data_IF_431270977025
#
_entry.id   IF_431270977025
#
_cell.length_a   1.000
_cell.length_b   1.000
_cell.length_c   1.000
_cell.angle_alpha   90.00
_cell.angle_beta   90.00
_cell.angle_gamma   90.00
#
_symmetry.space_group_name_H-M   'P 1'
#
loop_
_entity.id
_entity.type
_entity.pdbx_description
1 polymer ?
#
# COMPACT_ATOMS: atom_id res chain seq x y z
N UNK A 1 20.93 17.77 12.21
CA UNK A 1 21.65 16.75 12.14
C UNK A 1 20.75 15.42 13.26
N UNK A 2 20.48 15.69 14.48
CA UNK A 2 19.65 14.77 14.63
C UNK A 2 18.94 13.74 14.09
N UNK A 3 18.10 14.31 13.32
CA UNK A 3 17.08 13.46 12.01
C UNK A 3 17.69 12.21 11.55
N UNK A 4 18.99 12.69 11.23
CA UNK A 4 19.83 12.50 10.13
C UNK A 4 20.30 10.77 10.85
N UNK A 5 21.01 11.62 11.99
CA UNK A 5 21.55 10.15 13.04
C UNK A 5 20.32 9.30 13.49
N UNK A 6 19.24 9.86 13.82
CA UNK A 6 18.38 8.75 14.27
C UNK A 6 17.42 8.00 13.02
N UNK A 7 17.59 7.83 12.35
CA UNK A 7 17.28 7.11 10.84
C UNK A 7 18.52 6.54 10.56
N UNK A 8 19.62 7.09 10.48
CA UNK A 8 20.52 6.03 10.27
C UNK A 8 20.77 5.22 11.52
N UNK A 9 20.54 5.37 12.76
CA UNK A 9 20.59 4.29 13.54
C UNK A 9 19.11 3.29 13.41
N UNK A 10 18.23 4.00 13.32
CA UNK A 10 17.02 2.95 12.97
C UNK A 10 17.55 2.11 12.00
N UNK A 11 17.87 2.53 10.94
CA UNK A 11 18.46 1.64 9.72
C UNK A 11 19.59 0.80 9.58
N UNK A 12 20.75 0.91 10.95
CA UNK A 12 21.66 0.39 11.33
C UNK A 12 21.16 -1.34 12.37
N UNK A 13 19.83 -0.56 13.18
CA UNK A 13 19.17 -1.31 14.13
C UNK A 13 18.46 -2.70 13.16
N UNK A 14 17.76 -1.89 11.92
CA UNK A 14 17.51 -3.27 10.97
C UNK A 14 18.02 -3.97 10.92
N UNK A 15 19.25 -3.60 10.09
CA UNK A 15 20.46 -4.33 9.79
C UNK A 15 21.07 -4.96 10.56
N UNK A 16 21.50 -4.65 12.14
CA UNK A 16 21.91 -5.56 12.90
C UNK A 16 21.11 -6.77 13.51
N UNK A 17 19.69 -6.44 13.72
CA UNK A 17 18.64 -7.67 14.45
C UNK A 17 18.42 -8.05 12.98
N UNK A 18 18.09 -7.92 11.42
CA UNK A 18 18.31 -8.50 10.39
C UNK A 18 19.19 -10.09 10.11
N UNK A 19 20.54 -10.01 10.86
CA UNK A 19 21.48 -11.13 11.02
C UNK A 19 20.96 -11.68 11.95
N UNK A 20 19.68 -12.22 12.92
CA UNK A 20 19.73 -13.42 13.89
C UNK A 20 18.34 -13.33 13.27
N UNK A 21 17.56 -12.92 12.37
CA UNK A 21 16.44 -13.28 12.04
C UNK A 21 16.01 -12.22 10.65
N UNK A 22 16.38 -13.20 9.58
CA UNK A 22 16.68 -12.50 8.14
C UNK A 22 14.79 -11.55 7.46
N UNK A 23 13.81 -12.08 8.31
CA UNK A 23 12.76 -11.38 8.31
C UNK A 23 12.76 -10.22 8.56
N UNK A 24 13.65 -9.69 9.52
CA UNK A 24 13.76 -8.27 9.91
C UNK A 24 13.92 -7.72 8.94
N UNK A 25 15.23 -7.87 7.89
CA UNK A 25 15.47 -7.44 6.81
C UNK A 25 14.30 -6.86 6.00
N UNK A 26 13.46 -7.84 6.01
CA UNK A 26 12.08 -7.30 4.89
C UNK A 26 11.56 -6.30 5.36
N UNK A 27 11.28 -6.23 7.00
CA UNK A 27 10.82 -5.42 7.41
C UNK A 27 11.57 -4.08 7.58
N UNK A 28 12.96 -4.08 7.58
CA UNK A 28 13.10 -2.79 7.36
C UNK A 28 13.64 -2.21 5.73
N UNK A 29 13.62 -3.38 4.88
CA UNK A 29 12.94 -2.83 3.39
C UNK A 29 12.05 -1.95 2.97
N UNK A 30 10.69 -3.13 3.94
CA UNK A 30 9.30 -1.75 3.55
C UNK A 30 9.31 -0.19 4.50
N UNK A 31 9.70 -0.54 5.69
CA UNK A 31 10.43 1.03 6.22
C UNK A 31 11.14 1.62 4.98
N UNK A 32 12.22 1.67 4.25
CA UNK A 32 13.01 2.35 3.78
C UNK A 32 12.02 2.48 2.35
N UNK A 33 11.50 1.73 1.82
CA UNK A 33 10.59 1.88 1.04
C UNK A 33 9.49 2.92 0.71
N UNK A 34 8.77 2.62 2.18
CA UNK A 34 7.53 3.66 2.40
C UNK A 34 7.77 5.08 2.49
N UNK A 35 8.53 5.17 3.71
CA UNK A 35 9.65 6.17 4.22
C UNK A 35 10.12 7.09 3.63
N UNK A 36 11.47 6.22 2.84
CA UNK A 36 12.32 6.53 2.54
C UNK A 36 13.24 7.79 2.87
N UNK A 37 13.68 6.96 3.95
CA UNK A 37 14.66 7.81 4.68
C UNK A 37 15.77 8.72 4.31
N UNK A 38 16.05 8.52 2.78
CA UNK A 38 17.37 8.51 2.28
C UNK A 38 16.77 10.55 1.65
N UNK A 39 15.51 10.38 0.92
CA UNK A 39 15.04 11.76 0.65
C UNK A 39 14.96 12.64 1.82
N UNK A 40 14.83 12.27 2.81
CA UNK A 40 14.65 13.29 4.67
C UNK A 40 16.25 13.62 5.37
N UNK A 41 16.92 12.85 4.70
CA UNK A 41 18.29 13.04 5.39
C UNK A 41 18.99 13.84 4.95
N UNK A 42 20.03 14.12 5.14
CA UNK A 42 21.52 14.82 5.09
C UNK A 42 22.56 14.03 5.68
N UNK A 43 23.87 13.41 4.84
CA UNK A 43 24.59 12.56 4.95
C UNK A 43 24.54 11.45 4.64
N UNK A 44 24.82 10.40 5.30
CA UNK A 44 25.40 8.78 4.70
C UNK A 44 24.20 8.09 3.82
N UNK A 45 23.17 8.41 4.37
CA UNK A 45 21.94 7.45 3.85
C UNK A 45 21.17 7.74 1.91
N UNK A 46 21.50 9.37 1.79
CA UNK A 46 21.22 9.73 0.67
C UNK A 46 22.31 9.32 -0.09
N UNK A 47 23.30 9.11 0.27
CA UNK A 47 24.84 9.08 -1.09
C UNK A 47 24.71 7.19 -0.92
N UNK A 48 23.80 6.35 -0.43
CA UNK A 48 23.67 4.71 0.10
C UNK A 48 22.56 4.53 -0.94
N UNK A 49 22.43 2.91 -1.28
CA UNK A 49 21.59 2.51 -2.23
C UNK A 49 20.69 1.83 -0.97
N UNK A 50 20.32 2.10 -0.21
CA UNK A 50 19.67 1.65 0.88
C UNK A 50 18.47 0.97 0.98
N UNK A 51 17.89 0.94 -0.18
CA UNK A 51 16.97 -0.47 -0.26
C UNK A 51 17.46 -1.21 -1.01
N UNK A 52 18.35 -1.08 -1.74
CA UNK A 52 19.16 -2.37 -2.44
C UNK A 52 19.14 -3.36 -1.57
N UNK A 53 20.47 -2.76 -0.50
CA UNK A 53 21.13 -3.34 0.82
C UNK A 53 20.46 -3.93 1.54
N UNK A 54 19.33 -3.66 1.73
CA UNK A 54 18.69 -4.30 2.73
C UNK A 54 17.38 -5.24 1.79
N UNK A 55 17.44 -5.07 0.39
CA UNK A 55 16.61 -5.90 0.25
C UNK A 55 17.29 -7.16 -0.18
N UNK A 56 18.56 -6.60 -0.64
CA UNK A 56 19.74 -8.09 -1.19
C UNK A 56 19.87 -8.81 0.04
N UNK A 57 19.71 -7.98 1.41
CA UNK A 57 20.76 -8.69 2.92
C UNK A 57 18.86 -9.87 3.06
N UNK A 58 17.80 -9.09 2.70
CA UNK A 58 16.46 -10.04 2.68
C UNK A 58 16.22 -11.07 2.12
N UNK A 59 16.83 -10.91 0.67
CA UNK A 59 16.54 -12.18 -0.12
C UNK A 59 17.55 -13.39 0.28
N UNK A 60 18.94 -12.81 0.61
CA UNK A 60 20.19 -13.85 0.85
C UNK A 60 19.90 -13.93 2.09
N UNK A 61 19.81 -13.65 3.14
CA UNK A 61 19.33 -14.15 4.55
C UNK A 61 18.19 -15.09 4.47
N UNK A 62 17.11 -14.86 3.47
CA UNK A 62 16.09 -16.03 3.38
C UNK A 62 16.27 -17.04 2.72
N UNK A 63 17.94 -17.04 1.74
CA UNK A 63 18.27 -18.34 0.78
C UNK A 63 19.01 -18.82 1.57
N UNK A 64 19.86 -18.19 2.64
CA UNK A 64 21.15 -18.51 2.97
C UNK A 64 20.82 -19.14 4.66
N UNK A 65 19.80 -19.06 5.08
CA UNK A 65 19.82 -19.23 6.54
C UNK A 65 18.17 -19.50 6.91
N UNK A 66 16.84 -18.82 5.71
CA UNK A 66 15.95 -19.06 6.64
C UNK A 66 15.02 -19.62 5.33
N UNK A 67 15.26 -21.17 4.60
CA UNK A 67 14.80 -21.86 3.58
C UNK A 67 13.68 -21.99 4.26
N UNK A 68 12.37 -22.24 3.67
CA UNK A 68 11.48 -22.81 3.91
C UNK A 68 10.03 -23.03 2.53
N UNK A 69 8.66 -24.06 3.01
CA UNK A 69 8.60 -24.21 1.42
C UNK A 69 7.54 -23.16 1.32
N UNK A 70 7.35 -22.76 -0.39
CA UNK A 70 6.66 -21.66 -0.71
C UNK A 70 5.48 -21.95 -0.59
N UNK A 71 4.86 -20.08 -0.49
CA UNK A 71 2.92 -20.50 -0.39
C UNK A 71 2.51 -21.31 -1.55
N UNK A 72 1.35 -21.95 -1.54
CA UNK A 72 0.48 -21.99 -2.66
C UNK A 72 0.24 -21.38 -3.97
N UNK A 73 0.91 -21.57 -5.01
CA UNK A 73 0.43 -20.48 -6.28
C UNK A 73 -0.81 -20.01 -6.57
N UNK A 74 -0.49 -18.73 -6.19
CA UNK A 74 -2.33 -18.16 -6.57
C UNK A 74 -2.10 -16.81 -7.35
N UNK A 75 -2.74 -16.43 -8.32
CA UNK A 75 -3.06 -15.05 -9.28
C UNK A 75 -2.54 -13.97 -8.46
N UNK A 76 -2.99 -13.65 -7.22
CA UNK A 76 -2.32 -12.37 -6.45
C UNK A 76 -0.86 -12.81 -6.56
N UNK A 77 -0.74 -13.55 -6.13
CA UNK A 77 0.91 -14.30 -5.64
C UNK A 77 1.59 -14.40 -6.81
N UNK A 78 1.41 -14.44 -7.96
CA UNK A 78 2.51 -14.58 -8.78
C UNK A 78 2.47 -13.50 -10.27
N UNK A 79 1.37 -12.65 -10.33
CA UNK A 79 1.05 -11.09 -10.61
C UNK A 79 2.14 -10.48 -10.64
N UNK A 80 2.87 -9.87 -9.27
CA UNK A 80 4.25 -9.31 -9.20
C UNK A 80 5.04 -9.84 -10.27
N UNK A 81 5.58 -10.82 -9.85
CA UNK A 81 6.83 -11.72 -10.81
C UNK A 81 6.72 -11.24 -12.29
N UNK A 82 5.51 -11.49 -12.67
CA UNK A 82 4.70 -11.55 -13.95
C UNK A 82 5.08 -9.95 -14.70
N UNK A 83 4.19 -9.48 -13.36
CA UNK A 83 4.79 -7.75 -13.77
C UNK A 83 5.78 -8.00 -14.44
N UNK A 84 6.68 -7.95 -13.36
CA UNK A 84 8.51 -7.20 -13.32
C UNK A 84 8.68 -7.90 -14.25
N UNK A 85 8.91 -8.89 -14.97
CA UNK A 85 9.18 -9.49 -16.18
C UNK A 85 8.58 -8.84 -17.21
N UNK A 86 7.34 -8.73 -16.98
CA UNK A 86 6.58 -7.88 -18.10
C UNK A 86 7.25 -6.37 -18.54
N UNK A 87 7.28 -5.85 -17.62
CA UNK A 87 8.08 -4.30 -17.41
C UNK A 87 9.57 -4.04 -17.94
N UNK A 88 10.09 -5.09 -17.94
CA UNK A 88 11.32 -6.09 -18.17
C UNK A 88 11.25 -5.45 -19.72
N UNK A 89 10.10 -6.46 -20.30
CA UNK A 89 10.41 -6.77 -21.57
C UNK A 89 9.79 -5.65 -22.70
N UNK A 90 8.63 -4.60 -21.89
CA UNK A 90 8.74 -3.49 -22.22
C UNK A 90 9.38 -2.23 -22.75
N UNK A 91 10.47 -3.08 -21.71
CA UNK A 91 11.42 -1.82 -21.90
C UNK A 91 12.56 -1.89 -23.35
N UNK A 92 12.67 -2.78 -23.99
CA UNK A 92 12.84 -3.12 -25.03
C UNK A 92 12.83 -1.66 -26.57
N UNK A 93 11.56 -1.69 -25.94
CA UNK A 93 10.80 -0.93 -27.14
C UNK A 93 10.43 0.10 -26.54
N UNK A 94 10.96 0.75 -25.38
CA UNK A 94 10.66 1.94 -24.72
C UNK A 94 10.35 3.09 -25.56
N UNK A 95 9.78 3.93 -25.71
CA UNK A 95 9.49 5.29 -26.56
C UNK A 95 10.52 6.14 -26.04
N UNK A 96 10.90 6.27 -24.49
CA UNK A 96 11.15 7.10 -23.88
C UNK A 96 12.16 6.29 -23.20
N UNK A 97 13.30 5.83 -23.36
CA UNK A 97 14.12 4.95 -22.47
C UNK A 97 15.00 5.08 -21.25
N UNK A 98 15.47 6.45 -21.44
CA UNK A 98 16.49 7.19 -20.67
C UNK A 98 15.52 7.48 -19.02
N UNK A 99 14.55 8.15 -18.99
CA UNK A 99 13.49 8.22 -18.07
C UNK A 99 12.89 7.14 -17.76
N UNK A 100 12.97 6.17 -18.77
CA UNK A 100 11.91 4.62 -19.07
C UNK A 100 12.28 3.65 -17.69
N UNK A 101 14.18 4.19 -18.06
CA UNK A 101 14.86 3.00 -17.18
C UNK A 101 14.97 3.21 -15.57
N UNK A 102 14.76 5.00 -15.80
CA UNK A 102 15.06 5.49 -14.06
C UNK A 102 13.57 4.97 -13.33
N UNK A 103 12.44 5.11 -14.26
CA UNK A 103 11.18 4.02 -13.50
C UNK A 103 11.06 2.98 -13.44
N UNK A 104 11.65 2.15 -14.43
CA UNK A 104 11.63 0.91 -14.03
C UNK A 104 12.39 0.28 -12.91
N UNK A 105 13.79 1.13 -12.53
CA UNK A 105 14.82 0.90 -11.79
C UNK A 105 13.97 0.62 -9.95
N UNK A 106 12.99 1.19 -10.02
CA UNK A 106 12.74 1.02 -8.79
C UNK A 106 11.02 0.28 -8.28
N UNK A 107 10.35 0.40 -10.03
CA UNK A 107 9.20 -0.43 -10.04
C UNK A 107 9.37 -1.28 -9.79
N UNK A 108 10.32 -2.23 -10.98
CA UNK A 108 10.78 -3.78 -10.60
C UNK A 108 11.27 -4.07 -9.81
N UNK A 109 12.34 -3.12 -8.60
CA UNK A 109 12.46 -3.75 -7.30
C UNK A 109 11.34 -3.95 -6.44
N UNK A 110 10.63 -3.03 -6.48
CA UNK A 110 8.89 -2.87 -5.90
C UNK A 110 8.16 -4.68 -6.16
N UNK A 111 8.06 -5.08 -7.43
CA UNK A 111 7.31 -5.94 -7.55
C UNK A 111 7.85 -7.43 -7.45
N UNK A 112 9.36 -7.41 -7.74
CA UNK A 112 10.26 -8.49 -6.75
C UNK A 112 10.33 -8.61 -5.52
N UNK A 113 10.15 -7.78 -4.87
CA UNK A 113 10.13 -7.35 -3.28
C UNK A 113 8.58 -7.88 -2.75
N UNK A 114 7.73 -7.79 -3.38
CA UNK A 114 6.30 -8.05 -3.22
C UNK A 114 5.96 -9.18 -3.56
N UNK A 115 6.42 -9.61 -4.61
CA UNK A 115 6.59 -11.22 -4.99
C UNK A 115 7.33 -12.11 -4.29
N UNK A 116 8.16 -11.81 -3.40
CA UNK A 116 8.81 -12.20 -2.50
C UNK A 116 8.18 -12.25 -1.10
N UNK A 117 7.86 -11.46 -0.65
CA UNK A 117 7.42 -10.92 0.80
C UNK A 117 6.56 -12.34 1.13
N UNK A 118 5.57 -12.95 0.75
CA UNK A 118 4.76 -14.47 0.65
C UNK A 118 5.73 -15.44 1.29
N UNK A 119 7.04 -15.46 0.73
CA UNK A 119 8.10 -16.48 1.06
C UNK A 119 8.42 -16.51 2.61
N UNK A 120 8.46 -15.16 3.08
CA UNK A 120 9.14 -15.07 4.31
C UNK A 120 7.57 -14.62 5.79
N UNK A 121 6.93 -14.27 5.21
CA UNK A 121 5.42 -13.85 5.96
C UNK A 121 4.73 -15.30 6.46
N UNK A 122 5.04 -16.04 7.50
CA UNK A 122 4.18 -17.28 7.64
C UNK A 122 3.26 -17.38 9.27
N UNK A 123 4.02 -16.29 9.76
CA UNK A 123 3.01 -16.40 11.66
C UNK A 123 2.57 -15.40 11.44
N UNK A 124 1.17 -15.50 12.35
CA UNK A 124 0.38 -13.92 12.65
C UNK A 124 1.20 -13.12 13.17
N UNK A 125 2.64 -13.34 14.28
CA UNK A 125 3.57 -12.33 14.58
C UNK A 125 4.08 -11.12 13.10
N UNK A 126 4.84 -11.96 11.87
CA UNK A 126 5.08 -11.42 10.90
C UNK A 126 3.80 -11.18 10.18
N UNK A 127 2.64 -11.13 9.93
CA UNK A 127 1.42 -10.35 9.55
C UNK A 127 1.74 -9.46 10.34
N UNK A 128 1.21 -9.11 11.39
CA UNK A 128 1.08 -7.98 12.29
C UNK A 128 2.26 -6.74 12.47
N UNK A 129 3.57 -7.72 12.28
CA UNK A 129 4.67 -6.71 12.26
C UNK A 129 4.90 -5.82 10.76
N UNK A 130 4.39 -6.42 9.34
CA UNK A 130 4.64 -5.52 8.27
C UNK A 130 3.79 -4.63 8.63
N UNK A 131 2.50 -5.20 9.21
CA UNK A 131 0.97 -4.19 8.55
C UNK A 131 1.70 -2.93 9.96
N UNK A 132 2.24 -3.62 10.94
CA UNK A 132 2.93 -1.98 11.99
C UNK A 132 3.78 -1.14 11.44
N UNK A 133 4.69 -1.80 10.65
CA UNK A 133 6.11 -1.16 9.93
C UNK A 133 5.62 -0.35 8.79
N UNK A 134 4.67 -1.10 7.75
CA UNK A 134 3.72 0.12 6.80
C UNK A 134 3.32 1.20 7.68
N UNK A 135 2.34 0.69 8.87
CA UNK A 135 1.79 2.11 9.05
C UNK A 135 2.70 2.73 10.16
N UNK A 136 3.18 2.56 10.62
CA UNK A 136 4.65 3.80 11.39
C UNK A 136 5.34 4.01 10.58
N UNK A 137 6.05 3.99 9.38
CA UNK A 137 6.53 4.15 7.89
C UNK A 137 5.65 5.19 7.16
N UNK A 138 4.86 5.18 7.39
CA UNK A 138 3.08 6.19 7.28
C UNK A 138 3.51 7.43 7.69
N UNK A 139 3.32 6.80 9.16
CA UNK A 139 3.32 7.85 10.62
C UNK A 139 3.78 8.66 10.48
N UNK A 140 5.42 9.12 10.09
CA UNK A 140 6.75 9.92 9.93
C UNK A 140 6.34 10.80 8.78
N UNK A 141 5.32 10.68 8.42
CA UNK A 141 4.78 11.83 7.24
C UNK A 141 2.92 12.35 7.61
N UNK A 142 2.45 11.23 8.41
CA UNK A 142 0.88 11.92 8.63
C UNK A 142 0.97 12.42 9.54
N UNK A 143 1.76 12.17 10.57
CA UNK A 143 1.90 12.96 12.25
C UNK A 143 2.24 14.39 11.71
N UNK A 144 3.30 14.85 11.37
CA UNK A 144 3.34 16.01 10.91
C UNK A 144 2.90 17.09 10.23
N UNK A 145 2.52 15.89 8.95
CA UNK A 145 1.27 16.93 7.91
C UNK A 145 -0.43 16.72 8.70
N UNK A 146 -0.35 16.19 9.41
CA UNK A 146 -1.59 16.18 10.34
C UNK A 146 -1.93 17.22 11.51
N UNK A 147 -0.36 17.45 11.79
CA UNK A 147 -0.60 18.41 12.51
C UNK A 147 -0.22 20.02 12.49
N UNK A 148 -0.18 20.10 11.19
CA UNK A 148 0.06 21.60 10.29
C UNK A 148 -1.08 21.61 9.92
N UNK A 149 -1.23 20.56 9.01
CA UNK A 149 -3.12 21.21 8.83
C UNK A 149 -3.83 21.54 9.49
N UNK A 150 -4.05 20.87 11.04
CA UNK A 150 -4.80 21.48 12.04
C UNK A 150 -4.44 23.36 12.50
N UNK A 151 -2.77 23.62 12.84
CA UNK A 151 -2.83 24.48 12.73
C UNK A 151 -2.93 25.99 12.06
N UNK A 152 -2.37 24.91 10.41
CA UNK A 152 -2.37 26.23 8.95
C UNK A 152 -3.48 25.86 7.98
N UNK A 153 -4.48 25.05 8.84
CA UNK A 153 -6.02 25.12 7.59
C UNK A 153 -5.24 24.05 6.41
N UNK A 154 -3.88 23.41 6.26
CA UNK A 154 -3.69 22.62 5.44
C UNK A 154 -3.19 23.28 3.62
N UNK A 155 -3.40 22.67 2.83
CA UNK A 155 -2.94 23.68 1.34
C UNK A 155 -2.89 22.16 0.61
N UNK A 156 -2.67 23.07 -0.91
CA UNK A 156 -2.52 22.46 -2.11
C UNK A 156 -0.98 21.65 -1.94
N UNK A 157 -1.18 20.57 -3.15
CA UNK A 157 0.49 20.00 -3.36
C UNK A 157 1.83 20.79 -2.20
N UNK A 158 2.46 21.20 -2.59
CA UNK A 158 3.72 21.63 -2.34
C UNK A 158 3.28 22.58 -1.30
N UNK A 159 2.08 23.41 -0.90
CA UNK A 159 1.71 24.17 0.15
C UNK A 159 1.86 23.70 1.43
N UNK A 160 1.87 22.63 1.85
CA UNK A 160 2.07 21.58 3.15
C UNK A 160 3.43 21.35 3.17
N UNK A 161 4.29 22.00 2.54
CA UNK A 161 6.10 21.33 3.13
C UNK A 161 6.64 19.95 2.21
N UNK A 162 5.66 19.04 1.24
CA UNK A 162 5.95 18.11 0.78
C UNK A 162 7.23 18.02 0.06
N UNK A 163 8.29 17.20 0.68
CA UNK A 163 9.51 17.12 0.35
C UNK A 163 9.22 16.79 -1.15
N UNK A 164 10.52 17.57 -1.85
CA UNK A 164 10.20 17.53 -2.87
C UNK A 164 11.12 16.70 -3.60
N UNK A 165 11.80 15.72 -3.83
CA UNK A 165 12.86 14.35 -3.84
C UNK A 165 11.59 13.17 -3.69
N UNK A 166 11.04 13.39 -2.70
CA UNK A 166 9.83 11.58 -2.39
C UNK A 166 9.13 11.51 -3.34
N UNK A 167 9.11 11.02 -4.34
CA UNK A 167 8.70 10.38 -5.66
C UNK A 167 7.85 9.78 -5.01
N UNK A 168 7.53 9.35 -3.85
CA UNK A 168 6.01 8.76 -3.42
C UNK A 168 5.20 9.54 -2.64
N UNK A 169 5.60 10.61 -1.99
CA UNK A 169 4.82 11.27 -1.14
C UNK A 169 4.88 13.02 -1.26
N UNK A 170 5.86 13.65 -2.52
CA UNK A 170 5.82 14.77 -2.98
C UNK A 170 4.14 15.22 -3.47
N UNK A 171 3.52 14.32 -3.89
CA UNK A 171 2.22 14.76 -4.52
C UNK A 171 1.25 14.23 -3.37
N UNK A 172 0.27 15.37 -3.33
CA UNK A 172 -0.71 15.86 -2.66
C UNK A 172 -1.61 14.28 -2.69
N UNK A 173 -2.05 13.98 -3.74
CA UNK A 173 -3.06 12.87 -4.37
C UNK A 173 -2.19 11.01 -4.11
N UNK A 174 -1.41 11.02 -4.00
CA UNK A 174 0.02 10.25 -3.59
C UNK A 174 -0.68 9.85 -1.89
N UNK A 175 0.15 11.24 -1.43
CA UNK A 175 -0.22 11.26 0.24
C UNK A 175 -1.26 10.83 0.70
N UNK A 176 -2.45 11.62 -0.26
CA UNK A 176 -3.80 12.07 0.42
C UNK A 176 -4.55 10.31 0.04
N UNK A 177 -4.23 9.39 -0.79
CA UNK A 177 -4.29 8.05 -0.77
C UNK A 177 -3.92 7.11 -0.15
N UNK A 178 -2.74 7.32 0.51
CA UNK A 178 -1.33 6.33 1.66
C UNK A 178 -2.25 6.73 2.52
N UNK A 179 -2.52 7.48 3.20
CA UNK A 179 -3.30 8.05 4.14
C UNK A 179 -4.61 7.60 4.64
N UNK A 180 -5.21 7.49 3.37
CA UNK A 180 -6.52 6.99 3.66
C UNK A 180 -6.54 5.42 3.99
N UNK A 181 -5.42 4.89 3.07
CA UNK A 181 -5.14 3.21 3.37
C UNK A 181 -4.79 3.17 4.33
N UNK A 182 -3.96 3.65 5.25
CA UNK A 182 -3.68 3.60 6.53
C UNK A 182 -4.52 3.65 7.76
N UNK A 183 -5.72 4.39 7.64
CA UNK A 183 -6.82 4.37 8.48
C UNK A 183 -7.55 3.05 8.70
N UNK A 184 -7.97 1.88 7.36
CA UNK A 184 -8.36 0.34 7.98
C UNK A 184 -6.98 -0.05 8.96
N UNK A 185 -5.73 0.00 8.26
CA UNK A 185 -4.71 -0.76 9.23
C UNK A 185 -4.54 0.02 10.70
N UNK A 186 -4.73 1.06 11.24
CA UNK A 186 -4.50 1.53 11.92
C UNK A 186 -5.96 1.19 13.20
N UNK A 187 -7.05 1.25 12.57
CA UNK A 187 -8.14 0.66 13.23
C UNK A 187 -8.06 -0.83 13.49
N UNK A 188 -7.33 -1.83 12.83
CA UNK A 188 -7.36 -3.10 12.83
C UNK A 188 -6.40 -3.35 13.97
N UNK A 189 -5.28 -2.50 14.54
CA UNK A 189 -3.96 -2.79 15.27
C UNK A 189 -4.22 -2.31 16.34
N UNK A 190 -5.57 -0.71 16.45
CA UNK A 190 -5.91 -0.65 17.70
C UNK A 190 -6.85 -1.85 18.48
N UNK A 191 -7.26 -2.46 17.78
CA UNK A 191 -7.77 -3.78 18.21
C UNK A 191 -7.32 -5.10 18.64
N UNK A 192 -6.24 -5.34 17.41
CA UNK A 192 -5.42 -6.38 17.40
C UNK A 192 -3.87 -6.67 17.81
N UNK A 193 -3.24 -5.89 17.88
CA UNK A 193 -1.71 -5.76 18.18
C UNK A 193 -1.70 -6.59 19.37
N UNK A 194 -0.40 -7.29 18.57
CA UNK A 194 0.49 -8.12 20.00
C UNK A 194 1.81 -7.72 20.12
N UNK A 195 2.25 -6.78 18.89
CA UNK A 195 3.62 -6.59 18.95
C UNK A 195 3.95 -5.75 19.79
N UNK A 196 3.19 -4.65 20.48
CA UNK A 196 3.67 -3.27 20.96
C UNK A 196 2.27 -3.54 22.68
N UNK A 197 3.32 -3.52 23.51
CA UNK A 197 2.64 -3.55 24.84
C UNK A 197 1.30 -3.11 24.95
N UNK A 198 0.27 -4.01 25.35
CA UNK A 198 -0.87 -3.51 25.13
C UNK A 198 -1.69 -2.67 26.57
N UNK A 199 -1.06 -1.54 26.63
CA UNK A 199 -1.59 -0.87 27.62
C UNK A 199 -3.20 0.23 26.99
N UNK A 200 -3.44 1.33 27.49
CA UNK A 200 -4.84 1.92 27.81
C UNK A 200 -4.43 2.71 26.53
N UNK A 201 -3.51 3.51 26.41
CA UNK A 201 -2.58 4.03 25.68
C UNK A 201 -2.32 3.59 24.31
N UNK A 202 -2.18 2.21 23.81
CA UNK A 202 -1.86 1.70 22.87
C UNK A 202 -3.06 1.64 21.49
N UNK A 203 -4.10 1.19 21.67
CA UNK A 203 -5.45 1.61 21.02
C UNK A 203 -5.63 3.62 20.73
N UNK A 204 -5.38 3.78 21.52
CA UNK A 204 -5.53 5.16 21.30
C UNK A 204 -4.70 6.10 20.61
N UNK A 205 -3.01 5.61 20.33
CA UNK A 205 -2.26 5.72 19.36
C UNK A 205 -2.46 5.72 18.16
N UNK A 206 -3.22 4.32 18.07
CA UNK A 206 -3.15 3.66 16.65
C UNK A 206 -4.52 4.58 15.94
N UNK A 207 -5.45 5.02 16.46
CA UNK A 207 -6.58 5.51 16.78
C UNK A 207 -6.31 7.26 16.11
N UNK A 208 -5.18 7.27 17.16
CA UNK A 208 -4.83 9.06 16.74
C UNK A 208 -4.05 8.81 15.47
N UNK A 209 -3.21 7.84 15.18
CA UNK A 209 -2.81 8.19 13.41
C UNK A 209 -3.94 7.60 12.54
N UNK A 210 -4.82 7.32 12.54
CA UNK A 210 -6.39 7.28 11.89
C UNK A 210 -6.71 8.22 11.68
N UNK A 211 -7.29 9.16 12.93
CA UNK A 211 -7.58 10.19 12.57
C UNK A 211 -6.79 11.56 11.90
N UNK A 212 -5.64 11.42 12.25
CA UNK A 212 -4.29 12.52 11.49
C UNK A 212 -4.27 12.19 10.27
N UNK A 213 -4.67 10.81 9.49
CA UNK A 213 -4.20 10.49 8.24
C UNK A 213 -5.73 10.94 7.95
N UNK A 214 -6.93 10.79 7.99
CA UNK A 214 -7.50 11.65 7.61
C UNK A 214 -7.78 13.25 7.50
N UNK A 215 -7.05 14.00 8.61
CA UNK A 215 -6.84 15.38 8.93
C UNK A 215 -5.41 15.78 7.23
N UNK A 216 -4.46 14.38 7.38
CA UNK A 216 -3.46 14.80 6.32
C UNK A 216 -4.63 14.57 5.32
N UNK A 217 -5.01 13.30 4.79
CA UNK A 217 -5.71 13.19 3.09
C UNK A 217 -6.38 14.69 2.92
N UNK A 218 -7.35 15.29 3.86
CA UNK A 218 -8.25 16.51 3.65
C UNK A 218 -7.61 17.61 3.59
N UNK A 219 -6.07 17.48 4.34
CA UNK A 219 -5.07 19.07 4.22
C UNK A 219 -4.41 19.16 3.04
N UNK A 220 -4.90 17.96 1.74
CA UNK A 220 -3.91 18.14 0.67
C UNK A 220 -4.87 18.49 -0.40
N UNK A 221 -5.98 18.79 -0.31
CA UNK A 221 -6.89 19.72 -0.55
C UNK A 221 -7.17 19.15 -2.01
N UNK A 222 -6.70 17.59 -2.17
CA UNK A 222 -6.77 16.89 -3.65
C UNK A 222 -8.45 16.40 -3.67
N UNK A 223 -9.30 16.68 -4.68
CA UNK A 223 -10.20 15.73 -4.95
C UNK A 223 -10.58 14.45 -5.06
N UNK A 224 -9.28 13.57 -5.66
CA UNK A 224 -9.32 12.43 -5.24
C UNK A 224 -9.63 12.03 -3.53
N UNK A 225 -8.53 13.03 -2.92
CA UNK A 225 -8.53 12.46 -1.10
C UNK A 225 -10.16 12.27 -0.90
N UNK A 226 -11.35 13.22 -1.54
CA UNK A 226 -12.32 13.18 -1.34
C UNK A 226 -13.61 12.00 -1.75
N UNK A 227 -12.99 11.60 -2.67
CA UNK A 227 -13.51 10.33 -3.28
C UNK A 227 -12.87 8.79 -3.07
N UNK A 228 -11.47 8.91 -2.33
CA UNK A 228 -11.08 7.69 -1.52
C UNK A 228 -11.91 7.99 -0.31
N UNK A 229 -11.87 9.42 0.32
CA UNK A 229 -12.69 9.16 1.67
C UNK A 229 -13.95 8.58 1.46
N UNK A 230 -14.47 8.59 0.91
CA UNK A 230 -16.36 8.62 0.61
C UNK A 230 -16.51 6.88 0.70
N UNK A 231 -15.64 6.57 -0.60
CA UNK A 231 -15.88 5.03 -0.69
C UNK A 231 -14.55 4.57 0.82
N UNK A 232 -13.69 4.84 1.46
CA UNK A 232 -13.94 4.49 2.62
C UNK A 232 -14.82 4.33 3.96
N UNK A 233 -15.55 5.59 3.82
CA UNK A 233 -16.45 6.03 5.09
C UNK A 233 -17.52 4.84 4.65
N UNK A 234 -17.79 4.92 3.27
CA UNK A 234 -19.39 3.78 3.18
C UNK A 234 -18.95 2.58 3.46
N UNK A 235 -17.33 1.84 2.85
CA UNK A 235 -17.30 0.36 3.27
C UNK A 235 -17.30 0.28 4.67
N UNK A 236 -16.68 0.97 5.47
CA UNK A 236 -16.27 1.04 7.14
C UNK A 236 -18.07 1.37 7.43
N UNK A 237 -18.85 1.98 7.58
CA UNK A 237 -19.88 2.05 7.88
C UNK A 237 -20.99 0.62 7.69
N UNK A 238 -20.80 0.08 6.05
CA UNK A 238 -21.74 -0.91 5.66
C UNK A 238 -20.82 -2.19 6.52
N UNK A 239 -19.41 -2.37 6.94
CA UNK A 239 -19.00 -3.12 8.20
C UNK A 239 -19.31 -3.43 9.40
N UNK A 240 -19.69 -1.90 10.05
CA UNK A 240 -19.91 -1.47 11.31
C UNK A 240 -20.97 -2.31 11.84
N UNK A 241 -20.84 -2.84 13.06
CA UNK A 241 -21.50 -3.13 13.82
C UNK A 241 -22.49 -2.17 14.47
N UNK A 242 -22.46 -0.95 14.94
CA UNK A 242 -22.93 0.34 15.53
C UNK A 242 -23.16 1.52 14.54
N UNK A 243 -24.20 0.77 13.62
CA UNK A 243 -23.73 1.95 12.25
C UNK A 243 -24.25 3.14 13.05
N UNK A 244 -25.69 3.36 13.59
CA UNK A 244 -25.95 4.32 14.75
C UNK A 244 -24.82 5.66 14.81
N UNK A 245 -23.97 4.79 15.78
CA UNK A 245 -22.91 5.55 16.32
C UNK A 245 -21.51 6.15 15.25
N UNK A 246 -21.60 5.20 14.47
CA UNK A 246 -20.30 5.13 12.78
C UNK A 246 -21.29 6.42 12.30
N UNK A 247 -22.43 6.59 12.18
CA UNK A 247 -23.13 7.71 11.48
C UNK A 247 -22.99 8.88 11.66
N UNK A 248 -23.08 8.85 12.86
CA UNK A 248 -23.52 10.23 13.57
C UNK A 248 -21.91 10.69 13.53
N UNK A 249 -20.40 10.07 13.93
CA UNK A 249 -19.73 10.36 14.07
C UNK A 249 -18.76 10.62 12.06
N UNK A 250 -19.60 10.33 11.24
CA UNK A 250 -19.30 10.54 10.38
C UNK A 250 -20.07 11.90 9.74
N UNK A 251 -21.13 12.12 10.16
CA UNK A 251 -22.02 13.72 10.15
C UNK A 251 -21.27 14.46 10.91
N UNK A 252 -20.73 14.72 12.07
CA UNK A 252 -19.92 15.56 12.86
C UNK A 252 -19.05 15.69 12.23
N UNK A 253 -17.80 14.94 12.19
CA UNK A 253 -16.48 14.83 10.89
C UNK A 253 -16.72 15.73 9.73
N UNK A 254 -18.26 15.06 8.96
CA UNK A 254 -18.26 16.56 7.82
C UNK A 254 -18.56 17.56 8.24
N UNK A 255 -19.43 17.45 9.28
CA UNK A 255 -19.49 19.00 9.36
C UNK A 255 -18.57 19.70 10.21
N UNK A 256 -17.65 18.89 11.03
CA UNK A 256 -16.42 19.76 11.35
C UNK A 256 -15.64 19.92 10.50
N UNK A 257 -15.54 19.08 9.14
CA UNK A 257 -14.57 19.27 8.00
C UNK A 257 -14.95 20.55 7.35
N UNK A 258 -16.41 20.73 6.98
CA UNK A 258 -17.21 22.23 5.56
C UNK A 258 -16.78 23.14 7.09
N UNK A 259 -17.12 23.36 8.32
CA UNK A 259 -16.53 24.11 9.27
C UNK A 259 -15.40 24.74 9.38
N UNK A 260 -14.67 23.87 9.21
CA UNK A 260 -12.75 24.21 8.99
C UNK A 260 -12.20 24.72 7.96
N UNK A 261 -13.37 23.99 6.63
CA UNK A 261 -12.38 24.19 5.65
C UNK A 261 -12.19 25.78 5.36
N UNK A 262 -11.09 25.88 4.31
CA UNK A 262 -11.02 27.32 3.94
C UNK A 262 -11.56 27.86 2.87
N UNK A 263 -11.50 29.02 2.39
CA UNK A 263 -12.15 29.64 1.28
C UNK A 263 -11.34 29.06 -0.10
N UNK A 264 -10.02 28.92 0.31
CA UNK A 264 -9.64 28.09 -0.41
C UNK A 264 -9.79 27.16 -1.09
N UNK A 265 -10.23 25.86 -0.14
CA UNK A 265 -10.98 24.59 -0.40
C UNK A 265 -12.15 24.56 -1.09
N UNK A 266 -12.81 25.52 -0.19
CA UNK A 266 -14.69 25.53 -1.30
C UNK A 266 -14.35 26.44 -2.24
N UNK A 267 -13.26 27.25 -2.44
CA UNK A 267 -13.47 27.67 -3.99
C UNK A 267 -12.62 26.27 -5.04
N UNK A 268 -11.98 25.57 -4.07
CA UNK A 268 -11.66 24.42 -5.67
C UNK A 268 -12.77 23.47 -5.40
N UNK A 269 -13.62 23.18 -4.62
CA UNK A 269 -14.23 22.04 -4.72
C UNK A 269 -15.38 22.30 -5.78
N UNK A 270 -15.84 23.78 -5.39
CA UNK A 270 -17.22 24.91 -6.43
C UNK A 270 -16.69 24.50 -7.95
N UNK A 271 -15.35 24.14 -8.53
CA UNK A 271 -14.98 24.19 -10.20
C UNK A 271 -15.60 22.67 -10.54
N UNK A 272 -15.65 21.68 -9.73
CA UNK A 272 -15.94 20.44 -9.45
C UNK A 272 -17.14 20.60 -10.88
N UNK A 273 -18.21 21.73 -10.70
CA UNK A 273 -19.36 21.81 -11.10
C UNK A 273 -18.81 22.52 -12.32
N UNK A 274 -18.18 22.93 -12.84
CA UNK A 274 -17.91 23.75 -13.71
C UNK A 274 -16.36 23.17 -14.85
N UNK A 275 -16.39 21.63 -14.88
CA UNK A 275 -15.41 20.81 -15.62
C UNK A 275 -14.88 21.57 -16.52
N UNK A 276 -15.98 22.22 -17.67
CA UNK A 276 -15.15 22.52 -18.95
C UNK A 276 -14.46 23.64 -19.07
N UNK A 277 -14.79 24.62 -17.87
CA UNK A 277 -13.66 25.67 -17.33
C UNK A 277 -12.30 25.38 -16.73
N UNK A 278 -12.22 24.06 -16.11
CA UNK A 278 -11.72 23.61 -15.49
C UNK A 278 -10.08 22.97 -16.76
N UNK A 279 -9.42 23.78 -16.19
CA UNK A 279 -8.48 23.53 -17.47
C UNK A 279 -7.44 21.81 -17.08
N UNK A 280 -7.54 22.10 -15.89
CA UNK A 280 -6.41 20.66 -15.01
C UNK A 280 -7.80 19.20 -15.70
N UNK A 281 -8.90 19.31 -15.54
CA UNK A 281 -10.21 17.99 -15.82
C UNK A 281 -9.74 18.07 -17.31
N UNK A 282 -10.01 19.30 -18.19
CA UNK A 282 -10.11 19.51 -19.64
C UNK A 282 -8.44 18.33 -19.93
N UNK A 283 -7.32 18.73 -19.33
CA UNK A 283 -5.60 18.06 -19.56
C UNK A 283 -6.31 16.33 -19.60
N UNK A 284 -6.84 16.36 -18.48
CA UNK A 284 -6.84 14.82 -17.97
C UNK A 284 -7.86 13.85 -18.99
N UNK A 285 -8.30 14.34 -19.45
CA UNK A 285 -9.73 13.77 -20.55
C UNK A 285 -9.14 13.46 -21.62
N UNK A 286 -8.40 15.03 -22.11
CA UNK A 286 -7.37 14.86 -23.22
C UNK A 286 -6.20 13.95 -23.18
N UNK A 287 -5.46 13.69 -22.25
CA UNK A 287 -4.14 12.29 -21.93
C UNK A 287 -5.20 11.24 -22.02
N UNK A 288 -6.23 10.79 -21.09
CA UNK A 288 -6.47 9.60 -21.50
C UNK A 288 -7.21 9.04 -22.71
N UNK A 289 -7.82 10.32 -23.81
CA UNK A 289 -7.92 9.93 -24.97
C UNK A 289 -6.50 9.71 -26.04
N UNK A 290 -5.78 10.84 -25.49
CA UNK A 290 -4.48 10.01 -26.40
C UNK A 290 -3.97 8.96 -26.01
N UNK A 291 -3.77 8.06 -24.70
CA UNK A 291 -3.16 6.87 -24.50
C UNK A 291 -4.06 6.13 -24.67
N UNK A 292 -5.16 5.93 -24.79
CA UNK A 292 -6.43 5.17 -25.62
C UNK A 292 -5.97 4.74 -26.78
N UNK A 293 -5.85 6.21 -27.27
CA UNK A 293 -5.46 6.09 -29.27
C UNK A 293 -3.61 5.70 -29.34
N UNK A 294 -3.12 5.90 -28.77
CA UNK A 294 -1.83 4.86 -28.10
C UNK A 294 -1.46 3.75 -28.15
N UNK A 295 -2.60 3.08 -27.35
CA UNK A 295 -2.75 1.71 -26.74
C UNK A 295 -3.31 0.92 -27.93
N UNK A 296 -4.03 1.97 -28.92
CA UNK A 296 -4.60 0.74 -30.08
C UNK A 296 -2.91 0.34 -31.54
N UNK A 297 -2.01 1.98 -30.98
CA UNK A 297 -0.93 1.63 -32.12
C UNK A 297 -0.17 0.88 -31.61
N UNK A 298 0.30 1.20 -30.04
CA UNK A 298 1.06 0.80 -29.35
C UNK A 298 0.54 -1.10 -28.22
N UNK A 299 -0.42 -1.79 -28.64
CA UNK A 299 -0.86 -2.71 -27.58
C UNK A 299 -0.62 -3.35 -26.80
N UNK A 300 1.27 -3.12 -26.64
CA UNK A 300 1.95 -3.88 -25.95
C UNK A 300 2.60 -2.61 -24.90
N UNK A 301 2.15 -1.71 -24.91
CA UNK A 301 2.66 -0.51 -24.47
C UNK A 301 3.96 0.17 -25.21
N UNK A 302 4.45 1.19 -24.39
CA UNK A 302 5.34 1.98 -25.00
C UNK A 302 6.52 2.36 -23.67
N UNK A 303 6.47 1.44 -23.35
CA UNK A 303 7.56 0.84 -21.88
C UNK A 303 7.06 2.26 -20.80
N UNK A 304 7.91 2.25 -19.59
CA UNK A 304 7.68 3.44 -18.67
C UNK A 304 7.86 5.00 -19.02
N UNK A 305 7.31 5.71 -18.63
CA UNK A 305 7.14 6.58 -18.58
C UNK A 305 6.71 7.68 -20.15
N UNK A 306 5.99 6.64 -20.97
CA UNK A 306 5.59 6.71 -22.75
C UNK A 306 4.65 7.90 -22.39
N UNK A 307 4.21 8.39 -21.04
CA UNK A 307 3.65 9.63 -21.49
C UNK A 307 4.24 11.16 -22.05
N UNK A 308 5.96 10.95 -21.81
CA UNK A 308 6.77 12.25 -22.39
C UNK A 308 6.91 12.42 -24.06
N UNK A 309 6.26 11.30 -24.55
CA UNK A 309 6.25 11.82 -26.30
C UNK A 309 4.81 11.89 -26.35
N UNK A 310 3.06 11.99 -25.66
CA UNK A 310 2.17 12.89 -25.77
C UNK A 310 2.60 14.37 -26.47
N UNK A 311 1.64 14.66 -27.62
CA UNK A 311 1.39 16.33 -27.88
C UNK A 311 0.09 16.20 -27.52
N UNK A 312 -0.69 17.28 -26.64
CA UNK A 312 -2.08 17.22 -25.89
C UNK A 312 -2.49 18.36 -26.26
N UNK A 313 -3.78 18.81 -27.36
CA UNK A 313 -4.13 20.01 -27.56
C UNK A 313 -4.93 20.32 -27.13
N UNK A 314 -5.27 21.34 -26.32
CA UNK A 314 -5.84 21.66 -25.07
C UNK A 314 -7.13 23.18 -26.08
N UNK A 315 -8.10 22.44 -25.67
CA UNK A 315 -9.09 23.62 -26.61
C UNK A 315 -9.31 24.66 -25.62
N UNK A 316 -9.66 26.14 -26.27
CA UNK A 316 -10.16 27.35 -25.47
C UNK A 316 -10.19 26.57 -23.60
N UNK A 317 -9.92 27.33 -22.68
CA UNK A 317 -10.41 27.42 -21.30
C UNK A 317 -10.10 28.64 -20.75
N UNK A 318 -11.12 28.66 -19.90
CA UNK A 318 -10.95 30.59 -19.06
C UNK A 318 -9.44 30.44 -18.15
N UNK A 319 -8.21 29.63 -18.54
CA UNK A 319 -6.79 29.62 -18.15
C UNK A 319 -6.43 29.77 -19.76
N UNK A 320 -7.11 29.81 -20.29
CA UNK A 320 -6.23 29.45 -21.87
C UNK A 320 -6.95 29.76 -23.11
N UNK A 321 -7.57 31.33 -23.47
CA UNK A 321 -8.22 31.66 -24.05
C UNK A 321 -8.13 31.46 -25.71
N UNK A 322 -6.82 31.23 -25.94
CA UNK A 322 -6.52 30.81 -27.16
C UNK A 322 -6.55 29.21 -27.56
N UNK A 323 -6.37 28.51 -26.52
CA UNK A 323 -6.14 27.44 -26.88
C UNK A 323 -4.66 26.87 -26.52
N UNK A 324 -3.84 25.59 -26.19
CA UNK A 324 -2.35 25.51 -25.82
C UNK A 324 -2.14 24.03 -26.08
N UNK A 325 -1.15 24.07 -27.01
CA UNK A 325 -0.47 22.73 -26.97
C UNK A 325 0.89 22.26 -25.62
N UNK A 326 0.60 20.89 -25.32
CA UNK A 326 1.18 20.67 -24.23
C UNK A 326 1.73 19.27 -24.49
N UNK A 327 2.99 19.50 -24.23
CA UNK A 327 3.77 17.77 -24.14
C UNK A 327 4.42 17.26 -22.92
N UNK A 328 4.20 16.10 -23.30
CA UNK A 328 4.63 15.57 -22.02
C UNK A 328 4.00 15.66 -20.74
N UNK A 329 2.83 15.37 -20.66
CA UNK A 329 1.50 15.66 -19.87
C UNK A 329 1.41 13.96 -18.93
N UNK A 330 1.95 14.28 -17.85
CA UNK A 330 1.39 12.76 -16.84
C UNK A 330 -0.09 12.40 -17.03
N UNK A 331 0.24 11.09 -17.04
CA UNK A 331 -1.46 10.52 -17.16
C UNK A 331 -2.49 10.56 -16.19
N UNK A 332 -1.75 10.99 -14.52
CA UNK A 332 -2.88 11.36 -13.37
C UNK A 332 -3.98 10.30 -13.47
N UNK A 333 -3.48 9.49 -13.84
CA UNK A 333 -4.62 8.25 -13.28
C UNK A 333 -3.62 6.85 -13.34
N UNK A 334 -3.44 5.90 -12.51
CA UNK A 334 -3.01 4.74 -12.46
C UNK A 334 -3.39 3.67 -13.80
N UNK A 335 -4.87 3.78 -14.19
CA UNK A 335 -5.39 3.01 -15.25
C UNK A 335 -4.66 3.22 -16.82
N UNK A 336 -4.77 4.12 -16.78
CA UNK A 336 -3.88 4.77 -17.97
C UNK A 336 -2.20 5.07 -17.99
N UNK A 337 -1.87 4.91 -16.99
CA UNK A 337 0.00 5.07 -16.36
C UNK A 337 0.12 3.55 -17.25
N UNK A 338 -0.45 2.73 -16.20
CA UNK A 338 -0.61 0.91 -16.51
C UNK A 338 -0.59 0.47 -18.18
N UNK A 339 -1.56 1.35 -18.71
CA UNK A 339 -2.17 1.32 -20.12
C UNK A 339 -1.34 1.50 -21.66
N UNK A 340 -0.43 3.39 -20.88
CA UNK A 340 -0.13 3.71 -22.06
C UNK A 340 1.49 2.58 -21.66
N UNK A 341 1.95 2.67 -20.55
CA UNK A 341 3.49 2.08 -20.18
C UNK A 341 3.61 0.79 -20.41
N UNK A 342 2.65 0.08 -20.10
CA UNK A 342 2.65 -1.89 -20.15
C UNK A 342 1.47 -2.64 -20.80
N UNK A 343 0.56 -1.56 -21.87
CA UNK A 343 0.03 -2.13 -22.86
C UNK A 343 -1.59 -2.65 -22.07
N UNK A 344 -2.11 -3.04 -23.25
CA UNK A 344 -3.13 -4.26 -22.64
C UNK A 344 -3.00 -5.00 -21.89
N UNK A 345 -1.10 -5.92 -22.24
CA UNK A 345 -1.10 -7.56 -21.22
C UNK A 345 -1.09 -7.06 -19.67
N UNK A 346 -0.59 -5.64 -19.45
CA UNK A 346 -0.11 -5.23 -18.01
C UNK A 346 -1.44 -4.48 -17.31
N UNK A 347 -2.26 -4.06 -18.23
CA UNK A 347 -3.52 -3.25 -17.65
C UNK A 347 -4.26 -4.63 -17.25
N UNK A 348 -4.45 -5.48 -18.03
CA UNK A 348 -5.39 -6.39 -17.83
C UNK A 348 -4.61 -7.57 -16.62
N UNK A 349 -3.74 -7.94 -16.28
CA UNK A 349 -2.69 -8.21 -14.70
C UNK A 349 -2.87 -7.38 -14.10
N UNK A 350 -3.15 -5.91 -14.28
CA UNK A 350 -3.04 -5.03 -12.89
C UNK A 350 -4.84 -5.35 -12.78
N UNK A 351 -5.71 -5.06 -13.08
CA UNK A 351 -7.07 -5.01 -12.81
C UNK A 351 -7.37 -6.55 -12.31
N UNK A 352 -6.92 -7.78 -13.07
CA UNK A 352 -6.99 -8.97 -12.06
C UNK A 352 -6.71 -9.16 -11.36
N UNK A 353 -5.59 -8.50 -10.60
CA UNK A 353 -4.57 -8.45 -9.40
C UNK A 353 -5.43 -8.02 -8.70
N UNK A 354 -6.26 -6.57 -8.52
CA UNK A 354 -7.19 -5.74 -8.14
C UNK A 354 -8.36 -7.15 -7.56
N UNK A 355 -8.71 -6.90 -8.56
CA UNK A 355 -10.27 -8.17 -8.64
C UNK A 355 -10.27 -8.94 -8.01
N UNK A 356 -9.11 -9.94 -8.11
CA UNK A 356 -8.99 -11.19 -7.19
C UNK A 356 -8.43 -10.91 -5.92
N UNK A 357 -7.99 -9.82 -5.83
CA UNK A 357 -7.67 -9.75 -4.31
C UNK A 357 -8.86 -8.86 -2.96
N UNK A 358 -10.01 -8.33 -3.63
CA UNK A 358 -10.96 -8.34 -3.55
C UNK A 358 -11.99 -9.27 -3.20
N UNK A 359 -12.02 -10.03 -4.26
CA UNK A 359 -12.68 -11.55 -4.39
C UNK A 359 -12.12 -12.13 -3.34
N UNK A 360 -10.62 -12.58 -2.79
CA UNK A 360 -10.14 -13.47 -2.23
C UNK A 360 -10.21 -13.01 -0.78
N UNK A 361 -9.82 -11.37 -0.36
CA UNK A 361 -10.09 -11.06 1.12
C UNK A 361 -11.82 -10.88 1.49
N UNK A 362 -12.72 -10.74 0.78
CA UNK A 362 -14.18 -11.07 0.60
C UNK A 362 -14.74 -12.24 1.29
N UNK A 363 -13.63 -13.29 0.36
CA UNK A 363 -14.14 -14.51 0.88
C UNK A 363 -13.55 -15.29 2.28
N UNK A 364 -12.39 -14.44 2.41
CA UNK A 364 -11.57 -15.00 3.57
C UNK A 364 -12.19 -14.56 4.77
N UNK A 365 -12.63 -13.24 4.71
CA UNK A 365 -13.34 -12.64 5.93
C UNK A 365 -14.62 -13.25 6.17
N UNK A 366 -15.14 -13.67 5.09
CA UNK A 366 -16.41 -14.58 5.10
C UNK A 366 -15.94 -15.87 5.90
N UNK A 367 -15.01 -16.79 6.02
CA UNK A 367 -14.83 -17.73 6.42
C UNK A 367 -14.51 -18.14 7.65
N UNK A 368 -13.61 -16.51 7.81
CA UNK A 368 -13.18 -16.82 9.49
C UNK A 368 -13.30 -15.74 10.11
N UNK A 369 -14.74 -15.21 10.03
CA UNK A 369 -15.24 -13.83 10.57
C UNK A 369 -15.92 -14.88 12.20
N UNK A 370 -16.69 -16.29 12.25
CA UNK A 370 -17.29 -17.08 12.85
C UNK A 370 -16.44 -17.91 13.49
N UNK A 371 -15.29 -18.02 13.20
CA UNK A 371 -14.19 -19.00 13.83
C UNK A 371 -13.58 -18.43 14.88
N UNK A 372 -13.15 -17.94 16.62
CA UNK A 372 -13.01 -16.57 17.83
C UNK A 372 -11.42 -16.97 17.32
N UNK A 373 -10.65 -17.84 17.46
CA UNK A 373 -9.07 -17.43 16.99
C UNK A 373 -8.61 -17.19 15.30
N UNK A 374 -9.52 -17.10 14.31
CA UNK A 374 -9.37 -16.44 13.41
C UNK A 374 -9.86 -15.04 12.99
N UNK A 375 -10.59 -14.41 14.04
CA UNK A 375 -11.61 -13.26 13.56
C UNK A 375 -10.25 -12.04 13.07
N UNK A 376 -9.45 -12.01 13.98
CA UNK A 376 -8.59 -11.82 13.62
C UNK A 376 -8.56 -11.38 11.79
N UNK A 377 -7.90 -12.64 11.43
CA UNK A 377 -7.88 -12.80 9.63
C UNK A 377 -9.34 -12.33 9.05
N UNK A 378 -10.53 -12.28 9.89
CA UNK A 378 -11.75 -11.41 9.06
C UNK A 378 -10.93 -10.17 9.07
N UNK A 379 -10.86 -9.26 10.03
CA UNK A 379 -11.01 -8.07 10.30
C UNK A 379 -9.77 -7.39 9.97
N UNK A 380 -8.86 -7.92 9.44
CA UNK A 380 -7.27 -7.83 8.89
C UNK A 380 -7.47 -7.47 7.02
N UNK A 381 -8.48 -8.45 6.73
CA UNK A 381 -9.02 -8.74 5.80
C UNK A 381 -9.83 -7.84 5.12
N UNK A 382 -10.29 -7.44 6.07
CA UNK A 382 -11.57 -6.25 5.57
C UNK A 382 -10.94 -4.80 5.87
N UNK A 383 -9.90 -4.60 6.27
CA UNK A 383 -8.98 -3.85 6.38
C UNK A 383 -7.69 -3.75 5.24
N UNK A 384 -7.57 -4.68 4.54
CA UNK A 384 -6.93 -4.69 3.39
C UNK A 384 -8.21 -4.06 2.35
N UNK A 385 -8.80 -5.14 2.14
CA UNK A 385 -9.56 -4.96 1.19
C UNK A 385 -10.03 -3.42 1.10
N UNK A 386 -11.00 -2.85 2.19
CA UNK A 386 -11.03 -1.55 2.09
C UNK A 386 -9.94 -0.43 1.29
N UNK A 387 -8.42 -0.34 2.11
CA UNK A 387 -7.33 -0.15 1.42
C UNK A 387 -7.16 -0.02 -0.30
N UNK A 388 -7.47 -1.28 -0.44
CA UNK A 388 -6.94 -1.87 -1.96
C UNK A 388 -8.71 -1.15 -2.76
N UNK A 389 -9.80 -0.63 -2.46
CA UNK A 389 -11.02 0.01 -2.42
C UNK A 389 -10.45 1.43 -2.94
N UNK A 390 -9.61 1.63 -1.65
CA UNK A 390 -9.41 3.46 -2.13
C UNK A 390 -8.60 3.52 -2.77
N UNK A 391 -7.56 2.65 -2.65
CA UNK A 391 -6.52 2.87 -4.09
C UNK A 391 -6.73 2.86 -5.09
N UNK A 392 -7.46 1.79 -5.45
CA UNK A 392 -8.16 1.57 -7.18
C UNK A 392 -9.49 2.91 -7.39
N UNK A 393 -9.93 3.49 -5.99
CA UNK A 393 -10.96 4.50 -6.35
C UNK A 393 -9.94 6.27 -6.80
N UNK A 394 -9.13 6.20 -5.89
CA UNK A 394 -8.29 7.65 -5.94
C UNK A 394 -7.45 7.14 -7.14
N UNK A 395 -6.85 6.31 -7.40
CA UNK A 395 -6.18 5.81 -8.97
C UNK A 395 -6.72 6.09 -9.57
N UNK A 396 -7.83 6.55 -9.87
CA UNK A 396 -8.78 6.39 -11.08
C UNK A 396 -8.02 8.07 -11.34
N UNK A 397 -7.31 8.89 -10.55
CA UNK A 397 -6.71 10.51 -10.74
C UNK A 397 -5.91 10.77 -10.29
N UNK A 398 -4.61 9.79 -10.05
CA UNK A 398 -3.35 9.74 -9.72
C UNK A 398 -2.46 8.29 -10.14
N UNK A 399 -1.65 8.88 -10.36
CA UNK A 399 -0.74 7.98 -11.32
C UNK A 399 0.17 7.29 -10.29
N UNK A 400 -0.19 5.79 -9.62
CA UNK A 400 0.26 5.77 -8.52
C UNK A 400 0.67 4.32 -8.78
N UNK A 401 0.45 3.35 -9.89
CA UNK A 401 0.25 2.42 -10.22
C UNK A 401 1.21 1.13 -9.82
N UNK A 402 2.53 2.01 -9.87
CA UNK A 402 3.83 1.06 -9.12
C UNK A 402 4.09 1.60 -8.19
N UNK A 403 3.55 2.05 -7.48
CA UNK A 403 3.93 2.63 -5.62
C UNK A 403 3.80 1.35 -5.13
N UNK A 404 5.06 1.38 -3.93
CA UNK A 404 5.19 -0.32 -3.19
C UNK A 404 3.80 -0.46 -2.32
N UNK A 405 2.97 0.47 -1.89
CA UNK A 405 1.90 0.05 -0.79
C UNK A 405 0.85 -1.00 -1.33
N UNK A 406 0.24 -0.69 -3.05
CA UNK A 406 -0.47 -1.52 -3.10
C UNK A 406 0.26 -2.85 -3.64
N UNK A 407 1.19 -3.33 -3.78
CA UNK A 407 1.96 -4.56 -3.67
C UNK A 407 1.90 -5.15 -2.93
N UNK A 408 2.48 -4.37 -1.30
CA UNK A 408 2.16 -5.18 -0.79
C UNK A 408 1.09 -5.31 0.42
N UNK A 409 -0.16 -4.53 -0.09
CA UNK A 409 -1.11 -5.49 0.05
C UNK A 409 -1.39 -7.08 -0.52
N UNK A 410 -1.29 -6.86 -1.76
CA UNK A 410 -1.31 -7.55 -2.58
C UNK A 410 -0.54 -9.02 -1.68
N UNK A 411 0.66 -9.16 -1.40
CA UNK A 411 1.48 -9.40 -0.55
C UNK A 411 0.78 -10.30 0.61
N UNK A 412 0.52 -9.03 1.55
CA UNK A 412 -0.13 -9.19 2.82
C UNK A 412 -1.27 -10.36 2.35
N UNK A 413 -2.40 -9.99 1.26
CA UNK A 413 -3.09 -10.48 1.15
C UNK A 413 -3.12 -12.37 0.75
N UNK A 414 -2.12 -12.96 0.17
CA UNK A 414 -1.53 -14.02 0.01
C UNK A 414 -0.95 -14.79 1.25
N UNK A 415 -0.30 -14.05 2.16
CA UNK A 415 0.44 -14.38 3.42
C UNK A 415 -0.67 -14.80 4.56
N UNK A 416 -1.66 -13.76 4.34
CA UNK A 416 -2.62 -14.22 5.30
C UNK A 416 -4.17 -15.23 4.64
N UNK A 417 -3.59 -15.64 3.49
CA UNK A 417 -4.82 -16.85 2.97
C UNK A 417 -3.96 -17.65 3.42
N UNK A 418 -2.77 -18.15 3.06
CA UNK A 418 -1.75 -18.94 2.92
C UNK A 418 -1.90 -19.25 4.60
N UNK A 419 -1.42 -18.49 5.91
CA UNK A 419 -1.56 -18.84 6.87
C UNK A 419 -3.15 -19.11 7.54
N UNK A 420 -4.19 -18.66 7.06
CA UNK A 420 -5.29 -19.31 7.35
C UNK A 420 -5.64 -20.99 6.65
N UNK A 421 -5.24 -21.10 5.51
CA UNK A 421 -5.50 -22.61 4.94
C UNK A 421 -4.09 -23.26 5.69
N UNK A 422 -2.88 -23.06 6.23
CA UNK A 422 -2.11 -24.20 7.31
C UNK A 422 -2.92 -24.32 8.47
N UNK A 423 -3.73 -23.42 9.26
CA UNK A 423 -4.35 -23.20 10.68
C UNK A 423 -5.33 -24.02 9.95
N UNK A 424 -6.36 -24.17 9.14
CA UNK A 424 -7.42 -24.96 8.86
C UNK A 424 -7.13 -26.21 7.94
N UNK A 425 -5.88 -26.43 8.13
CA UNK A 425 -5.92 -27.84 7.89
C UNK A 425 -5.15 -28.64 8.82
N UNK A 426 -4.40 -28.34 10.49
CA UNK A 426 -4.46 -28.76 11.41
C UNK A 426 -5.24 -28.89 12.24
N UNK A 427 -6.53 -28.12 11.77
CA UNK A 427 -7.70 -28.80 12.72
C UNK A 427 -8.46 -29.78 11.84
N UNK A 428 -8.23 -29.95 10.47
CA UNK A 428 -9.09 -31.07 9.79
C UNK A 428 -8.86 -32.36 10.90
N UNK A 429 -10.14 -33.36 11.73
CA UNK A 429 -9.65 -34.59 12.15
C UNK A 429 -8.85 -35.12 11.26
N UNK A 430 -7.82 -35.80 11.69
CA UNK A 430 -7.74 -36.68 10.61
C UNK A 430 -8.59 -37.96 10.09
N UNK A 431 -8.84 -37.76 9.24
CA UNK A 431 -10.18 -38.82 8.54
C UNK A 431 -9.77 -39.92 9.34
N UNK A 432 -10.63 -40.55 9.87
CA UNK A 432 -10.85 -41.28 10.63
C UNK A 432 -10.60 -42.71 9.61
N UNK A 433 -9.62 -43.31 9.83
CA UNK A 433 -9.19 -44.38 9.37
C UNK A 433 -10.08 -45.53 8.88
N UNK A 434 -10.86 -45.67 7.48
CA UNK A 434 -11.94 -46.27 7.50
C UNK A 434 -11.58 -47.81 8.06
N UNK A 435 -12.56 -48.32 8.83
CA UNK A 435 -12.35 -49.98 9.79
C UNK A 435 -10.97 -51.16 9.15
N UNK A 436 -10.83 -50.76 8.32
CA UNK A 436 -9.60 -51.63 7.68
C UNK A 436 -8.35 -50.70 8.11
N UNK A 437 -8.21 -49.65 8.28
CA UNK A 437 -7.45 -48.95 9.00
C UNK A 437 -7.01 -49.26 10.48
N UNK A 438 -7.82 -49.47 11.08
CA UNK A 438 -8.42 -49.68 12.77
C UNK A 438 -7.73 -50.34 13.06
N UNK A 439 -7.54 -51.89 12.44
CA UNK A 439 -6.80 -53.63 12.56
C UNK A 439 -4.87 -52.94 12.28
N UNK A 440 -4.28 -51.80 11.90
CA UNK A 440 -3.16 -51.82 12.05
C UNK A 440 -2.59 -51.26 13.62
N UNK A 441 -1.45 -51.71 14.28
CA UNK A 441 -0.88 -51.61 15.71
C UNK A 441 -1.13 -50.11 14.86
N UNK A 442 -1.04 -49.09 15.98
CA UNK A 442 -0.65 -47.76 16.17
C UNK A 442 0.87 -47.71 16.48
N UNK A 443 0.92 -46.96 15.56
CA UNK A 443 2.65 -46.54 15.10
C UNK A 443 2.44 -45.51 16.42
N UNK A 444 3.33 -45.61 17.35
CA UNK A 444 3.71 -44.82 18.35
C UNK A 444 3.90 -43.04 17.69
N UNK A 445 3.04 -42.63 18.23
CA UNK A 445 2.91 -41.03 17.68
C UNK A 445 4.46 -40.65 18.51
N UNK A 446 5.46 -39.86 17.48
CA UNK A 446 6.26 -39.62 18.24
C UNK A 446 5.84 -38.17 19.47
N UNK A 447 6.28 -38.58 20.86
CA UNK A 447 5.65 -37.44 21.75
C UNK A 447 6.45 -35.91 20.68
N UNK A 448 5.37 -35.01 20.84
CA UNK A 448 5.90 -33.78 20.54
C UNK A 448 7.01 -33.26 20.91
N UNK A 449 8.19 -32.96 20.83
CA UNK A 449 8.68 -32.47 20.81
C UNK A 449 8.26 -30.49 22.03
N UNK A 450 7.89 -30.51 22.95
CA UNK A 450 8.00 -28.96 23.65
C UNK A 450 9.06 -28.76 23.08
N UNK A 451 9.38 -27.65 22.28
CA UNK A 451 10.61 -26.70 22.26
C UNK A 451 10.63 -26.43 23.93
N UNK A 452 11.87 -26.34 24.45
CA UNK A 452 12.26 -25.75 25.81
C UNK A 452 12.29 -23.98 25.44
N UNK A 453 11.05 -23.39 26.43
CA UNK A 453 11.24 -22.19 26.76
C UNK A 453 12.17 -21.96 27.40
N UNK A 454 13.42 -21.34 26.53
CA UNK A 454 15.18 -20.90 26.80
C UNK A 454 14.59 -19.75 27.98
N UNK A 455 14.69 -19.50 28.77
CA UNK A 455 14.90 -18.19 29.43
C UNK A 455 13.52 -17.90 30.45
N UNK A 456 14.23 -18.33 31.78
CA UNK A 456 13.41 -18.00 32.97
C UNK A 456 14.52 -16.66 33.43
N UNK A 457 13.44 -15.25 33.61
CA UNK A 457 14.30 -14.41 34.18
C UNK A 457 13.10 -14.85 35.36
N UNK A 458 14.10 -15.01 36.72
CA UNK A 458 13.53 -15.01 37.68
C UNK A 458 13.78 -13.56 38.51
N UNK A 459 12.14 -12.88 39.16
CA UNK A 459 12.75 -11.92 39.98
C UNK A 459 13.63 -12.35 41.09
N UNK A 460 13.65 -11.03 41.32
CA UNK A 460 14.25 -9.95 42.56
C UNK A 460 14.06 -8.81 42.43
#
# INVERSE_FOLDING_TARGET
>A
MLRSVGLLLLYLTFLGLGTASPFIFSLGYIWVDTFRPQEVTYLILDQLPVAMIMGAAAIGGYFLLDRRDPPGLTLVGVVPAFMAGWCTITMLWAVAPESGWVKWDWAFKTLVFSAFLPLVIRSRVQIEAVAQVYLFALAGNIIPFGIKTIFTGGGYGMNLGLIAGNAGLAEGGQLSTFCLMAVPIAVYLAKHNRLVPRTFLTPIGYLSIAILAVITAVGTFERSALIGLAVLAIYMFLRSRRKVLFGIALTIGAAALIYASSAIFIQRMETIQSYQADSSAMLRLAVWRWTLEFSFVHPLGGGFNSYLVNVIDIPPTADFPSGITQQGRAFHSSYFEVLGEQGWPGFIMFVLAAASTIFHLRRLSKRTRNVPHLAWCADLSDALQSGVMVFFTSGAFVGIAFQPIIWYFFAISVSLREYVRRVSALEKPTREVGWRGALQPATPVPSAEVLPIVGGWRER
#
